data_IF_720644168673
#
_entry.id   IF_720644168673
#
_cell.length_a   1.000
_cell.length_b   1.000
_cell.length_c   1.000
_cell.angle_alpha   90.00
_cell.angle_beta   90.00
_cell.angle_gamma   90.00
#
_symmetry.space_group_name_H-M   'P 1'
#
loop_
_entity.id
_entity.type
_entity.pdbx_description
1 polymer ?
#
# COMPACT_ATOMS: atom_id res chain seq x y z
N UNK A 1 -4.80 -13.15 9.20
CA UNK A 1 -5.38 -12.23 8.18
C UNK A 1 -5.11 -10.93 8.24
N UNK A 2 -4.46 -10.62 7.04
CA UNK A 2 -4.07 -9.40 6.66
C UNK A 2 -4.37 -7.82 6.64
N UNK A 3 -4.20 -6.86 7.24
CA UNK A 3 -5.23 -5.45 7.04
C UNK A 3 -4.71 -4.54 5.75
N UNK A 4 -5.77 -4.77 4.77
CA UNK A 4 -5.19 -3.31 3.79
C UNK A 4 -5.61 -2.21 4.71
N UNK A 5 -4.61 -0.94 4.38
CA UNK A 5 -4.66 -0.09 4.86
C UNK A 5 -4.82 0.95 3.87
N UNK A 6 -5.62 2.23 3.59
CA UNK A 6 -5.79 2.98 2.89
C UNK A 6 -5.80 4.66 3.18
N UNK A 7 -5.19 5.65 2.67
CA UNK A 7 -5.29 6.67 3.21
C UNK A 7 -6.66 7.61 2.51
N UNK A 8 -7.29 8.53 3.58
CA UNK A 8 -8.91 8.85 2.61
C UNK A 8 -8.33 10.19 1.52
N UNK A 9 -7.22 10.81 1.84
CA UNK A 9 -6.58 11.71 0.94
C UNK A 9 -5.80 11.12 0.28
N UNK A 10 -5.30 10.00 -0.12
CA UNK A 10 -4.46 9.63 -1.08
C UNK A 10 -5.42 8.94 -2.23
N UNK A 11 -4.99 9.14 -3.43
CA UNK A 11 -6.29 9.22 -4.22
C UNK A 11 -5.86 8.09 -4.80
N UNK A 12 -4.65 7.19 -4.97
CA UNK A 12 -4.74 6.17 -5.69
C UNK A 12 -4.74 5.08 -4.59
N UNK A 13 -4.70 5.40 -3.22
CA UNK A 13 -5.00 3.85 -2.34
C UNK A 13 -6.72 4.21 -1.68
N UNK A 14 -7.11 5.76 -1.97
CA UNK A 14 -8.85 5.29 -1.76
C UNK A 14 -9.49 4.64 -2.49
N UNK A 15 -8.98 4.98 -4.08
CA UNK A 15 -9.76 4.22 -5.06
C UNK A 15 -9.25 3.10 -5.06
N UNK A 16 -8.23 2.21 -4.86
CA UNK A 16 -8.72 1.01 -4.95
C UNK A 16 -9.20 0.41 -3.58
N UNK A 17 -9.03 0.98 -2.37
CA UNK A 17 -9.89 0.77 -1.56
C UNK A 17 -11.24 1.12 -1.79
N UNK A 18 -12.05 1.47 -2.63
CA UNK A 18 -13.45 1.97 -2.71
C UNK A 18 -13.80 0.98 -3.43
N UNK A 19 -13.22 0.72 -4.43
CA UNK A 19 -13.08 -0.52 -5.41
C UNK A 19 -13.40 -2.07 -4.21
N UNK A 20 -12.36 -2.15 -3.65
CA UNK A 20 -12.59 -3.42 -2.92
C UNK A 20 -13.82 -3.39 -1.80
N UNK A 21 -14.03 -2.24 -1.14
CA UNK A 21 -14.98 -2.30 -0.13
C UNK A 21 -16.46 -2.84 -0.52
N UNK A 22 -16.58 -2.24 -2.08
CA UNK A 22 -18.11 -2.70 -2.86
C UNK A 22 -18.44 -3.77 -2.33
N UNK A 23 -17.70 -4.94 -2.07
CA UNK A 23 -18.38 -5.98 -2.01
C UNK A 23 -17.43 -6.58 -0.38
N UNK A 24 -17.68 -5.88 0.40
CA UNK A 24 -17.43 -6.15 1.76
C UNK A 24 -18.39 -5.52 2.65
N UNK A 25 -18.81 -6.49 3.65
CA UNK A 25 -19.79 -5.66 5.12
C UNK A 25 -18.75 -4.84 6.12
N UNK A 26 -19.60 -3.40 6.20
CA UNK A 26 -19.11 -2.32 7.11
C UNK A 26 -19.31 -2.77 8.49
N UNK A 27 -18.12 -2.88 9.55
CA UNK A 27 -18.22 -3.02 10.80
C UNK A 27 -17.42 -1.94 11.70
N UNK A 28 -17.96 -1.21 11.64
CA UNK A 28 -17.55 0.23 12.25
C UNK A 28 -16.70 0.63 11.87
N UNK A 29 -15.33 0.90 11.75
CA UNK A 29 -14.47 1.55 11.22
C UNK A 29 -13.49 0.40 9.88
N UNK A 30 -13.88 -0.56 9.57
CA UNK A 30 -13.06 -1.66 9.01
C UNK A 30 -14.20 -2.15 8.19
N UNK A 31 -13.96 -2.70 6.88
CA UNK A 31 -14.87 -3.24 5.87
C UNK A 31 -14.03 -4.61 6.05
N UNK A 32 -14.88 -5.15 6.60
CA UNK A 32 -14.85 -7.26 6.59
C UNK A 32 -14.80 -7.99 5.12
N UNK A 33 -13.60 -8.84 5.10
CA UNK A 33 -13.65 -9.62 3.97
C UNK A 33 -12.89 -11.09 4.50
N UNK A 34 -13.03 -12.24 3.30
CA UNK A 34 -13.12 -13.22 3.29
C UNK A 34 -11.89 -13.29 3.60
N UNK A 35 -10.70 -13.12 3.02
CA UNK A 35 -9.33 -13.01 3.13
C UNK A 35 -8.46 -11.82 3.52
N UNK A 36 -8.91 -10.55 3.90
CA UNK A 36 -8.55 -9.63 4.53
C UNK A 36 -9.85 -9.07 4.91
N UNK A 37 -9.13 -7.75 5.53
CA UNK A 37 -10.15 -6.75 5.88
C UNK A 37 -9.55 -5.23 5.25
N UNK A 38 -10.27 -4.45 5.26
CA UNK A 38 -9.80 -2.92 4.68
C UNK A 38 -10.26 -1.93 6.20
N UNK A 39 -9.27 -0.99 6.12
CA UNK A 39 -9.58 0.04 6.85
C UNK A 39 -9.15 1.46 6.04
N UNK A 40 -10.08 2.73 5.88
CA UNK A 40 -9.45 4.02 5.56
C UNK A 40 -9.14 4.73 6.71
N UNK A 41 -7.85 5.21 6.67
CA UNK A 41 -7.56 6.34 7.95
C UNK A 41 -7.42 7.52 7.28
N UNK A 42 -8.00 8.04 8.57
CA UNK A 42 -7.98 10.01 8.47
C UNK A 42 -6.26 10.16 8.42
N UNK A 43 -5.36 9.79 8.67
CA UNK A 43 -3.55 9.99 8.76
C UNK A 43 -3.36 9.64 7.35
N UNK A 44 -1.90 10.51 7.11
CA UNK A 44 -1.19 9.78 6.16
C UNK A 44 -0.87 8.39 6.19
N UNK A 45 -0.75 7.35 5.27
CA UNK A 45 0.30 6.37 5.55
C UNK A 45 1.09 5.82 6.50
N UNK A 46 2.31 6.87 5.84
CA UNK A 46 3.40 6.79 6.62
C UNK A 46 3.97 7.45 7.65
N UNK A 47 2.85 7.92 8.62
CA UNK A 47 2.69 8.24 9.72
C UNK A 47 1.61 7.24 10.73
N UNK A 48 1.47 5.81 10.23
CA UNK A 48 0.57 5.04 10.56
C UNK A 48 1.25 3.62 12.01
N UNK A 49 2.33 4.65 12.74
CA UNK A 49 2.66 3.70 13.58
C UNK A 49 1.84 3.30 14.57
N UNK A 50 0.70 3.97 15.03
CA UNK A 50 -0.55 4.16 15.81
C UNK A 50 -1.38 2.82 15.82
N UNK A 51 -1.29 2.04 14.35
CA UNK A 51 -1.81 1.52 14.15
C UNK A 51 -2.68 -0.25 14.91
N UNK A 52 -1.01 -1.08 15.41
CA UNK A 52 -1.59 -1.90 15.95
C UNK A 52 -1.90 -1.60 17.71
N UNK A 53 -2.30 -0.40 17.67
CA UNK A 53 -2.50 -0.14 19.52
C UNK A 53 -4.07 -0.08 19.33
N UNK A 54 -4.54 -0.37 18.04
CA UNK A 54 -5.94 0.04 17.77
C UNK A 54 -6.66 -1.63 17.14
N UNK A 55 -5.68 -2.17 16.05
CA UNK A 55 -6.20 -3.10 14.94
C UNK A 55 -5.18 -4.37 15.10
N UNK A 56 -5.31 -5.71 15.75
CA UNK A 56 -4.44 -6.69 15.81
C UNK A 56 -4.54 -7.47 14.78
N UNK A 57 -3.28 -7.51 13.31
CA UNK A 57 -3.59 -8.60 12.25
C UNK A 57 -2.40 -8.98 11.70
N UNK A 58 -2.40 -9.67 11.62
CA UNK A 58 -1.02 -10.76 11.09
C UNK A 58 -0.35 -9.80 10.29
N UNK A 59 -0.10 -9.20 9.48
CA UNK A 59 0.11 -8.06 8.87
C UNK A 59 -0.66 -6.76 8.32
N UNK A 60 0.24 -5.74 7.66
CA UNK A 60 -0.14 -4.46 7.08
C UNK A 60 -0.30 -4.64 5.64
N UNK A 61 -1.18 -4.21 4.92
CA UNK A 61 -0.85 -4.18 3.40
C UNK A 61 -1.40 -2.71 2.79
N UNK A 62 -0.23 -1.57 3.15
CA UNK A 62 -0.58 -0.03 2.80
C UNK A 62 -0.89 0.04 0.92
N UNK A 63 -2.02 0.75 0.90
CA UNK A 63 -2.22 0.87 -0.51
C UNK A 63 -1.92 2.46 -0.73
N UNK A 64 -1.13 2.82 -2.27
CA UNK A 64 -0.47 4.19 -1.83
C UNK A 64 -0.59 4.50 -3.48
N UNK A 65 -0.10 6.06 -3.45
CA UNK A 65 0.11 6.13 -4.79
C UNK A 65 2.30 6.42 -4.53
N UNK A 66 2.26 6.52 -5.47
CA UNK A 66 4.11 6.38 -6.16
C UNK A 66 4.40 7.85 -6.42
N UNK A 67 4.87 8.66 -5.99
CA UNK A 67 5.28 10.43 -6.03
C UNK A 67 6.83 9.75 -6.49
N UNK A 68 7.24 10.14 -7.94
CA UNK A 68 8.70 9.83 -7.99
C UNK A 68 9.38 11.60 -8.87
N UNK A 69 10.15 12.03 -8.38
CA UNK A 69 10.36 13.17 -9.69
C UNK A 69 10.75 12.97 -11.03
N UNK A 70 11.54 11.75 -11.16
CA UNK A 70 11.42 11.14 -12.89
C UNK A 70 10.02 10.90 -13.50
N UNK A 71 9.22 10.85 -13.24
CA UNK A 71 7.91 10.91 -13.98
C UNK A 71 7.53 9.67 -14.80
N UNK A 72 8.69 8.52 -14.30
CA UNK A 72 8.34 7.10 -14.94
C UNK A 72 7.36 6.22 -14.42
N UNK A 73 6.42 6.25 -15.05
CA UNK A 73 5.26 5.05 -14.57
C UNK A 73 5.72 3.71 -14.00
N UNK A 74 4.91 3.71 -13.41
CA UNK A 74 5.73 2.67 -12.06
C UNK A 74 4.89 1.80 -11.49
N UNK A 75 4.29 0.66 -11.43
CA UNK A 75 3.96 0.12 -10.20
C UNK A 75 4.43 -0.87 -9.25
N UNK A 76 4.86 -0.04 -8.01
CA UNK A 76 5.95 -0.85 -7.35
C UNK A 76 5.29 -0.89 -5.98
N UNK A 77 6.18 -1.74 -5.54
CA UNK A 77 6.01 -2.19 -3.79
C UNK A 77 7.71 -2.19 -3.01
N UNK A 78 7.22 -1.68 -1.62
CA UNK A 78 8.64 -1.80 -0.97
C UNK A 78 7.90 -2.48 0.72
N UNK A 79 8.82 -2.45 1.48
CA UNK A 79 8.95 -2.68 2.86
C UNK A 79 9.31 -1.13 3.33
N UNK A 80 9.01 -0.91 4.43
CA UNK A 80 9.20 1.03 5.28
C UNK A 80 10.12 0.40 6.07
N UNK A 81 11.08 1.48 6.01
CA UNK A 81 12.14 1.86 7.02
C UNK A 81 13.18 2.86 6.78
N UNK A 82 13.57 3.87 7.90
CA UNK A 82 14.86 4.88 7.76
C UNK A 82 15.72 4.17 8.16
N UNK A 83 16.61 4.61 7.09
CA UNK A 83 18.30 3.92 7.22
C UNK A 83 19.03 4.89 8.38
N UNK A 84 18.27 6.68 8.06
CA UNK A 84 18.91 8.04 9.05
C UNK A 84 17.91 8.97 9.34
N UNK A 85 17.43 9.52 8.92
CA UNK A 85 16.46 10.73 9.03
C UNK A 85 15.56 9.99 9.04
N UNK A 86 14.18 10.28 9.95
CA UNK A 86 12.97 9.75 9.56
C UNK A 86 11.72 10.95 8.59
N UNK A 87 12.19 11.40 7.72
CA UNK A 87 12.20 12.76 7.35
C UNK A 87 9.97 12.64 6.62
N UNK A 88 10.15 11.49 6.27
CA UNK A 88 8.42 10.96 5.62
C UNK A 88 8.17 10.23 6.52
N UNK A 89 7.44 10.29 7.89
CA UNK A 89 7.52 9.02 8.96
C UNK A 89 8.42 8.24 9.72
N UNK A 90 7.70 7.82 10.52
CA UNK A 90 8.24 6.41 11.12
C UNK A 90 9.35 6.98 12.16
N UNK A 91 10.64 6.47 12.64
CA UNK A 91 11.57 6.46 13.33
C UNK A 91 12.63 6.66 12.81
N UNK A 92 13.71 7.43 13.99
CA UNK A 92 15.43 7.33 13.15
C UNK A 92 15.82 6.14 12.88
N UNK A 93 16.40 5.36 12.24
CA UNK A 93 17.27 4.60 11.84
C UNK A 93 16.37 3.12 12.30
N UNK A 94 15.29 3.35 11.89
CA UNK A 94 14.22 1.69 12.52
C UNK A 94 13.74 1.57 10.76
N UNK A 95 13.73 0.32 10.72
CA UNK A 95 13.25 -0.84 9.89
C UNK A 95 12.07 -1.57 10.24
N UNK A 96 11.01 -1.56 9.40
CA UNK A 96 10.21 -2.29 10.00
C UNK A 96 9.88 -3.85 9.32
N UNK A 97 8.91 -4.70 9.86
CA UNK A 97 8.96 -6.10 9.74
C UNK A 97 8.95 -6.22 8.13
N UNK A 98 9.88 -6.59 6.78
CA UNK A 98 9.04 -6.57 5.62
C UNK A 98 8.28 -7.94 5.58
N UNK A 99 7.54 -7.44 4.41
CA UNK A 99 6.39 -9.33 4.03
C UNK A 99 6.76 -9.71 2.60
N UNK A 100 7.67 -10.24 2.67
CA UNK A 100 8.15 -10.60 1.43
C UNK A 100 7.01 -11.91 0.62
N UNK A 101 6.61 -12.88 1.65
CA UNK A 101 5.12 -13.37 0.78
C UNK A 101 4.62 -12.62 0.22
N UNK A 102 3.77 -11.40 0.32
CA UNK A 102 2.85 -10.84 -0.10
C UNK A 102 3.71 -10.14 -1.38
N UNK A 103 4.83 -9.35 -1.12
CA UNK A 103 5.89 -8.76 -1.95
C UNK A 103 5.71 -9.76 -3.68
N UNK A 104 6.02 -11.20 -3.05
CA UNK A 104 6.59 -11.89 -4.08
C UNK A 104 5.07 -11.82 -4.35
N UNK A 105 4.26 -12.14 -4.19
CA UNK A 105 2.33 -12.80 -5.12
C UNK A 105 2.08 -11.74 -5.25
N UNK A 106 2.51 -10.79 -5.19
CA UNK A 106 1.68 -9.13 -5.95
C UNK A 106 2.86 -9.06 -7.08
N UNK A 107 3.86 -9.19 -7.32
CA UNK A 107 5.15 -9.06 -8.06
C UNK A 107 4.37 -9.87 -9.13
N UNK A 108 4.29 -11.35 -9.07
CA UNK A 108 4.40 -12.32 -9.45
C UNK A 108 3.14 -12.28 -10.21
N UNK A 109 1.65 -11.41 -10.07
CA UNK A 109 0.32 -11.62 -10.30
C UNK A 109 0.49 -9.99 -11.48
N UNK A 110 1.12 -9.00 -11.34
CA UNK A 110 1.61 -8.06 -11.95
C UNK A 110 2.44 -8.29 -13.22
N UNK A 111 3.48 -9.39 -13.00
CA UNK A 111 4.05 -10.26 -14.31
C UNK A 111 3.24 -10.75 -14.96
N UNK A 112 2.43 -11.68 -14.46
CA UNK A 112 1.23 -12.26 -15.39
C UNK A 112 0.22 -11.95 -16.00
N UNK A 113 0.25 -10.52 -15.51
CA UNK A 113 -0.59 -9.69 -16.24
C UNK A 113 -0.42 -8.21 -17.14
N UNK A 114 1.16 -8.08 -16.93
CA UNK A 114 2.34 -7.57 -17.68
C UNK A 114 1.59 -6.77 -18.81
N UNK A 115 0.83 -7.56 -20.01
CA UNK A 115 0.34 -7.16 -20.82
C UNK A 115 -0.61 -5.95 -20.64
N UNK A 116 -1.37 -6.08 -20.04
CA UNK A 116 -2.08 -4.62 -19.45
C UNK A 116 -1.33 -3.34 -18.76
N UNK A 117 -0.58 -3.51 -18.42
CA UNK A 117 0.44 -2.35 -17.72
C UNK A 117 1.56 -2.21 -18.74
N UNK A 118 2.17 -2.25 -19.98
CA UNK A 118 2.90 -2.00 -20.89
C UNK A 118 3.59 -0.98 -20.71
N UNK A 119 2.63 -0.13 -20.05
CA UNK A 119 3.79 1.45 -20.47
C UNK A 119 4.55 1.42 -18.92
N UNK A 120 4.10 0.83 -18.13
CA UNK A 120 4.81 1.04 -16.45
C UNK A 120 5.82 -0.13 -16.12
N UNK A 121 6.73 0.61 -15.64
CA UNK A 121 7.94 -0.49 -14.71
C UNK A 121 7.25 -1.14 -13.66
N UNK A 122 7.44 -2.14 -13.52
CA UNK A 122 7.21 -3.23 -12.75
C UNK A 122 8.57 -2.97 -11.72
N UNK A 123 8.60 -2.65 -10.51
CA UNK A 123 9.62 -2.69 -9.33
C UNK A 123 9.93 -2.61 -7.81
N UNK A 124 10.55 -3.27 -7.86
CA UNK A 124 10.21 -2.86 -5.86
C UNK A 124 11.62 -1.83 -5.65
N UNK A 125 11.25 -1.16 -4.56
CA UNK A 125 12.06 0.08 -4.29
C UNK A 125 12.84 -0.03 -3.10
N UNK A 126 13.96 0.48 -3.30
CA UNK A 126 14.61 0.63 -2.04
C UNK A 126 13.58 0.71 -0.72
N UNK A 127 13.86 0.02 0.50
CA UNK A 127 13.16 0.60 1.61
C UNK A 127 13.07 1.83 2.05
N UNK A 128 12.12 2.82 2.43
CA UNK A 128 12.08 4.33 2.98
C UNK A 128 10.90 4.68 3.37
N UNK A 129 10.57 5.65 4.36
CA UNK A 129 9.96 6.12 5.02
C UNK A 129 9.08 5.30 5.86
N UNK A 130 8.02 6.09 6.56
CA UNK A 130 7.22 5.25 7.72
C UNK A 130 5.68 4.65 6.79
N UNK A 131 5.30 3.40 7.90
CA UNK A 131 5.05 3.64 9.16
C UNK A 131 6.43 2.56 9.58
N UNK A 132 7.45 2.53 11.08
CA UNK A 132 8.22 1.68 10.88
C UNK A 132 8.51 1.03 12.64
N UNK A 133 7.44 1.54 13.12
CA UNK A 133 7.20 0.91 14.79
C UNK A 133 6.17 -0.19 15.00
N UNK A 134 5.57 -0.48 13.92
CA UNK A 134 5.02 -1.80 13.64
C UNK A 134 5.34 -3.17 13.82
N UNK A 135 5.00 -4.22 14.39
CA UNK A 135 5.42 -5.55 14.90
C UNK A 135 5.28 -6.50 14.06
N UNK A 136 4.54 -6.35 13.36
CA UNK A 136 3.65 -7.01 11.91
C UNK A 136 4.21 -6.65 11.06
N UNK A 137 4.42 -8.11 10.12
CA UNK A 137 4.94 -7.71 8.60
C UNK A 137 4.54 -6.54 7.94
N UNK A 138 4.96 -5.64 7.05
CA UNK A 138 4.49 -4.61 6.78
C UNK A 138 5.08 -4.10 5.40
N UNK A 139 4.04 -4.18 4.41
CA UNK A 139 4.38 -3.42 2.87
C UNK A 139 3.70 -2.18 2.23
N UNK A 140 3.92 -1.56 1.17
CA UNK A 140 3.50 -0.52 0.66
C UNK A 140 3.27 -1.25 -0.63
N UNK A 141 1.81 -1.02 -1.44
CA UNK A 141 1.34 -1.57 -2.70
C UNK A 141 1.16 -0.06 -3.10
N UNK A 142 1.80 0.20 -4.59
CA UNK A 142 2.43 1.86 -4.87
C UNK A 142 1.89 1.80 -6.68
N UNK A 143 1.12 3.15 -6.73
CA UNK A 143 0.73 3.43 -8.10
C UNK A 143 1.18 4.61 -8.58
N UNK A 144 2.66 4.69 -9.64
CA UNK A 144 3.13 6.40 -9.97
C UNK A 144 2.88 6.35 -11.27
N UNK A 145 2.85 7.87 -11.75
CA UNK A 145 3.76 8.58 -10.74
C UNK A 145 3.26 9.80 -10.65
N UNK A 146 2.10 10.33 -11.23
CA UNK A 146 1.57 11.66 -11.49
C UNK A 146 0.49 11.17 -10.72
N UNK A 147 -0.33 12.72 -10.85
CA UNK A 147 -1.74 12.87 -10.45
C UNK A 147 -2.79 11.88 -11.78
N UNK A 148 -2.56 11.70 -13.07
CA UNK A 148 -2.99 11.26 -13.86
C UNK A 148 -3.15 9.52 -13.47
N UNK A 149 -2.13 9.06 -13.36
CA UNK A 149 -2.41 7.72 -12.64
C UNK A 149 -3.21 7.25 -11.18
N UNK A 150 -2.91 8.35 -10.58
CA UNK A 150 -3.49 7.95 -9.37
C UNK A 150 -5.17 8.22 -9.25
N UNK A 151 -5.25 9.46 -10.22
CA UNK A 151 -6.64 9.51 -10.26
C UNK A 151 -7.68 8.44 -11.37
N UNK A 152 -6.61 7.79 -11.72
CA UNK A 152 -7.07 6.69 -13.40
C UNK A 152 -8.11 5.51 -12.38
N UNK A 153 -9.00 6.03 -12.17
CA UNK A 153 -10.05 4.87 -11.41
C UNK A 153 -9.91 3.41 -12.41
N UNK A 154 -10.08 3.32 -13.43
CA UNK A 154 -10.11 2.12 -13.99
C UNK A 154 -8.49 1.34 -13.93
N UNK A 155 -7.83 2.05 -13.49
CA UNK A 155 -5.97 1.60 -13.18
C UNK A 155 -6.08 1.12 -11.65
N UNK A 156 -6.81 2.28 -10.95
CA UNK A 156 -6.64 2.22 -9.78
C UNK A 156 -7.47 0.05 -9.10
N UNK A 157 -8.79 0.45 -9.45
CA UNK A 157 -9.63 -1.20 -9.96
C UNK A 157 -8.74 -2.20 -10.20
N UNK A 158 -8.30 -2.28 -11.43
CA UNK A 158 -7.19 -3.39 -12.03
C UNK A 158 -5.80 -3.82 -10.85
N UNK A 159 -4.95 -2.50 -10.43
CA UNK A 159 -4.61 -3.20 -9.49
C UNK A 159 -4.91 -3.57 -8.36
N UNK A 160 -6.47 -2.58 -7.84
CA UNK A 160 -6.96 -3.68 -6.32
C UNK A 160 -7.10 -4.82 -6.40
N UNK A 161 -7.48 -5.62 -8.19
CA UNK A 161 -7.77 -6.77 -8.40
C UNK A 161 -6.85 -7.93 -8.46
N UNK A 162 -5.67 -7.22 -8.29
CA UNK A 162 -4.24 -8.29 -8.20
C UNK A 162 -3.59 -8.22 -7.00
N UNK A 163 -4.27 -6.84 -6.18
CA UNK A 163 -3.90 -7.41 -4.39
C UNK A 163 -4.77 -8.49 -3.87
#
# INVERSE_FOLDING_TARGET
MELLVAYKDDPAGYNMASFLSQNMKKDGDIFRGKNYDLLIIPTPAIKADWLEEKYDYDGYIFLSKHAAESGLLALTCHSTGNFSEAKFGGNFQQIAVPHPDIQKKYLQKLWENRSQFSEFQITIEATHHGPTALSKPTIFIEIGTTEKQWTNVSLCNSIAQIV
#
